data_IF_805562097374
#
_entry.id   IF_805562097374
#
_cell.length_a   1.000
_cell.length_b   1.000
_cell.length_c   1.000
_cell.angle_alpha   90.00
_cell.angle_beta   90.00
_cell.angle_gamma   90.00
#
_symmetry.space_group_name_H-M   'P 1'
#
loop_
_entity.id
_entity.type
_entity.pdbx_description
1 polymer ?
#
# COMPACT_ATOMS: atom_id res chain seq x y z
N UNK A 1 4.93 8.49 6.07
CA UNK A 1 4.14 9.62 6.56
C UNK A 1 5.07 10.95 6.89
N UNK A 2 6.20 10.52 7.66
CA UNK A 2 7.25 11.82 7.98
C UNK A 2 7.73 12.00 7.34
N UNK A 3 7.61 11.51 5.62
CA UNK A 3 8.92 12.52 4.54
C UNK A 3 8.27 13.24 3.73
N UNK A 4 6.96 13.64 3.88
CA UNK A 4 6.08 14.35 3.15
C UNK A 4 4.64 14.09 2.94
N UNK A 5 3.37 15.37 2.57
CA UNK A 5 2.39 15.12 2.40
C UNK A 5 1.69 14.30 1.43
N UNK A 6 0.70 13.79 1.48
CA UNK A 6 -0.18 12.66 0.65
C UNK A 6 -0.15 12.82 -0.81
N UNK A 7 0.28 13.88 -0.89
CA UNK A 7 -0.34 15.14 -2.84
C UNK A 7 -0.65 14.15 -3.74
N UNK A 8 -0.12 12.60 -3.96
CA UNK A 8 0.13 11.48 -4.43
C UNK A 8 -1.80 10.79 -5.05
N UNK A 9 -1.98 10.77 -3.74
CA UNK A 9 -3.41 9.81 -2.98
C UNK A 9 -4.47 11.66 -3.22
N UNK A 10 -4.25 13.03 -2.67
CA UNK A 10 -5.23 13.74 -3.12
C UNK A 10 -5.56 13.38 -4.69
N UNK A 11 -4.14 13.63 -6.06
CA UNK A 11 -4.78 13.81 -7.21
C UNK A 11 -4.89 12.18 -7.67
N UNK A 12 -5.08 11.16 -7.27
CA UNK A 12 -5.26 10.38 -7.51
C UNK A 12 -7.20 10.36 -7.00
N UNK A 13 -7.02 10.84 -6.03
CA UNK A 13 -8.87 11.13 -5.41
C UNK A 13 -9.73 11.94 -6.28
N UNK A 14 -8.91 12.63 -6.97
CA UNK A 14 -9.10 13.78 -7.57
C UNK A 14 -9.41 13.52 -9.38
N UNK A 15 -8.94 12.16 -9.62
CA UNK A 15 -9.06 11.96 -11.04
C UNK A 15 -9.99 10.77 -10.85
N UNK A 16 -11.25 10.79 -12.05
CA UNK A 16 -11.86 9.74 -12.39
C UNK A 16 -11.76 8.93 -13.00
N UNK A 17 -10.68 8.14 -13.67
CA UNK A 17 -9.89 7.91 -14.62
C UNK A 17 -9.36 6.55 -14.60
N UNK A 18 -9.86 6.05 -13.52
CA UNK A 18 -9.46 4.59 -13.07
C UNK A 18 -10.32 3.95 -12.11
N UNK A 19 -10.45 2.59 -12.09
CA UNK A 19 -11.50 1.72 -11.29
C UNK A 19 -11.23 0.86 -9.79
N UNK A 20 -9.66 0.68 -9.63
CA UNK A 20 -8.89 0.33 -8.20
C UNK A 20 -7.57 1.22 -7.93
N UNK A 21 -7.35 1.31 -6.78
CA UNK A 21 -5.95 1.18 -6.17
C UNK A 21 -5.33 -0.28 -5.87
N UNK A 22 -4.10 -0.04 -6.24
CA UNK A 22 -3.11 -1.56 -6.22
C UNK A 22 -2.25 -0.78 -5.10
N UNK A 23 -2.01 -1.20 -3.97
CA UNK A 23 -0.95 -1.20 -2.86
C UNK A 23 -0.01 -2.06 -2.62
N UNK A 24 1.21 -1.69 -2.87
CA UNK A 24 2.01 -3.18 -2.87
C UNK A 24 3.07 -3.01 -1.89
N UNK A 25 2.17 -2.70 -0.77
CA UNK A 25 3.15 -2.40 0.36
C UNK A 25 3.48 -1.23 1.21
N UNK A 26 4.23 -1.37 2.14
CA UNK A 26 4.96 -0.17 2.69
C UNK A 26 3.57 0.89 3.20
N UNK A 27 2.64 0.58 3.50
CA UNK A 27 1.45 1.49 3.51
C UNK A 27 1.35 1.81 5.02
N UNK A 28 2.17 1.52 6.02
CA UNK A 28 2.54 2.34 7.23
C UNK A 28 4.37 1.80 7.30
N UNK A 29 4.62 2.72 8.37
CA UNK A 29 5.97 2.32 8.80
C UNK A 29 6.24 2.20 10.06
N UNK A 30 7.17 1.04 10.52
CA UNK A 30 7.41 0.86 12.38
C UNK A 30 8.16 1.79 12.77
N UNK A 31 8.73 2.72 12.62
CA UNK A 31 9.67 3.44 13.20
C UNK A 31 9.12 4.11 13.99
N UNK A 32 10.07 4.62 15.52
CA UNK A 32 9.11 5.73 16.41
C UNK A 32 9.82 7.24 15.24
N UNK A 33 8.71 7.93 15.99
CA UNK A 33 8.85 9.28 15.58
C UNK A 33 10.07 9.96 15.61
N UNK A 34 10.45 10.87 14.13
CA UNK A 34 11.46 10.75 13.80
C UNK A 34 12.87 10.23 13.71
N UNK A 35 12.45 8.90 13.38
CA UNK A 35 13.56 7.66 13.42
C UNK A 35 13.64 7.50 11.91
N UNK A 36 12.78 7.43 11.36
CA UNK A 36 12.96 7.66 9.91
C UNK A 36 11.99 8.73 9.08
N UNK A 37 12.73 10.49 9.12
CA UNK A 37 12.15 11.02 9.24
C UNK A 37 12.75 12.69 8.25
N UNK A 38 12.06 13.70 7.20
CA UNK A 38 12.27 14.34 6.80
C UNK A 38 12.11 15.98 7.85
N UNK A 39 11.77 15.82 8.91
CA UNK A 39 11.98 16.78 10.03
C UNK A 39 10.53 17.41 9.74
N UNK A 40 9.78 17.05 8.97
CA UNK A 40 8.04 18.21 9.08
C UNK A 40 7.39 17.75 10.37
N UNK A 41 7.21 19.35 10.67
CA UNK A 41 7.16 19.63 12.29
C UNK A 41 5.02 18.74 12.43
N UNK A 42 4.26 19.20 11.49
CA UNK A 42 3.46 18.40 11.54
C UNK A 42 2.96 17.06 10.80
N UNK A 43 4.10 16.16 10.64
CA UNK A 43 3.81 14.82 10.17
C UNK A 43 4.76 13.62 11.25
N UNK A 44 4.87 13.89 12.14
CA UNK A 44 5.11 13.07 13.54
C UNK A 44 4.36 11.65 13.69
N UNK A 45 5.27 10.33 13.72
CA UNK A 45 4.10 9.44 13.60
C UNK A 45 3.87 9.69 14.98
N UNK A 46 2.16 8.39 15.34
CA UNK A 46 1.91 8.25 16.64
C UNK A 46 1.81 6.44 16.64
N UNK A 47 2.15 5.88 17.34
CA UNK A 47 2.90 6.37 18.60
C UNK A 47 4.10 6.80 18.52
N UNK A 48 4.18 7.65 19.48
CA UNK A 48 6.01 7.94 19.36
C UNK A 48 7.07 7.09 19.04
N UNK A 49 7.14 6.03 19.97
CA UNK A 49 7.87 4.89 20.12
C UNK A 49 7.76 3.81 18.53
N UNK A 50 8.72 3.59 18.59
CA UNK A 50 8.65 1.92 17.42
C UNK A 50 7.59 1.36 17.56
N UNK A 51 6.57 0.59 16.80
CA UNK A 51 5.47 -0.03 17.29
C UNK A 51 5.88 -1.79 17.00
N UNK A 52 5.36 -2.30 18.28
CA UNK A 52 5.52 -3.77 18.33
C UNK A 52 4.55 -4.72 19.05
N UNK A 53 3.87 -3.67 19.86
CA UNK A 53 2.33 -4.67 20.07
C UNK A 53 1.48 -4.37 18.82
N UNK A 54 0.53 -5.20 19.35
CA UNK A 54 -1.22 -5.11 18.55
C UNK A 54 -1.36 -3.28 18.64
N UNK A 55 -1.59 -3.13 20.08
CA UNK A 55 -2.15 -2.08 19.65
C UNK A 55 -1.29 -0.55 19.31
N UNK A 56 -0.17 -0.46 19.59
CA UNK A 56 0.96 0.34 18.76
C UNK A 56 0.36 0.16 17.24
N UNK A 57 0.58 -0.76 16.95
CA UNK A 57 0.48 -0.65 14.98
C UNK A 57 -1.24 -0.33 14.77
N UNK A 58 -1.96 -1.06 15.81
CA UNK A 58 -4.07 -0.39 15.55
C UNK A 58 -3.74 1.41 15.45
N UNK A 59 -3.08 2.24 16.59
CA UNK A 59 -2.29 2.99 17.02
C UNK A 59 -2.09 4.09 15.65
N UNK A 60 -0.70 3.08 14.78
CA UNK A 60 0.01 4.13 13.22
C UNK A 60 -1.16 4.01 12.46
N UNK A 61 -1.61 2.49 12.28
CA UNK A 61 -3.07 2.87 11.36
C UNK A 61 -4.16 3.69 11.37
N UNK A 62 -4.23 3.96 12.39
CA UNK A 62 -5.18 4.79 12.85
C UNK A 62 -5.24 6.36 12.57
N UNK A 63 -3.52 6.55 12.81
CA UNK A 63 -2.69 7.57 12.47
C UNK A 63 -2.63 8.15 11.20
N UNK A 64 -1.95 7.24 10.22
CA UNK A 64 -2.04 7.41 9.13
C UNK A 64 -3.31 6.91 8.21
N UNK A 65 -4.57 7.03 9.14
CA UNK A 65 -6.08 7.06 8.39
C UNK A 65 -6.87 8.57 8.67
N UNK A 66 -6.13 9.28 9.41
CA UNK A 66 -6.27 10.53 9.84
C UNK A 66 -6.04 11.55 8.72
N UNK A 67 -4.78 10.81 8.06
CA UNK A 67 -4.69 11.87 6.53
C UNK A 67 -5.65 11.56 5.74
N UNK A 68 -6.22 13.18 5.41
CA UNK A 68 -7.64 13.34 4.87
C UNK A 68 -7.54 12.91 3.44
N UNK A 69 -6.14 12.96 2.20
CA UNK A 69 -5.82 12.86 1.28
C UNK A 69 -6.14 11.10 1.37
N UNK A 70 -5.50 10.62 2.22
CA UNK A 70 -5.73 8.86 2.41
C UNK A 70 -7.01 8.18 2.34
N UNK A 71 -7.98 8.76 3.20
CA UNK A 71 -9.07 8.87 3.49
C UNK A 71 -10.03 8.68 3.01
N UNK A 72 -9.93 9.78 1.82
CA UNK A 72 -10.86 10.05 0.61
C UNK A 72 -10.65 9.29 0.01
N UNK A 73 -9.29 8.80 -0.74
CA UNK A 73 -9.00 7.80 -2.04
C UNK A 73 -9.27 6.65 -1.45
N UNK A 74 -9.54 5.76 -0.45
CA UNK A 74 -10.28 4.96 0.27
C UNK A 74 -11.71 5.10 0.05
N UNK A 75 -12.22 6.20 0.32
CA UNK A 75 -13.91 6.37 0.26
C UNK A 75 -14.08 6.24 -0.87
N UNK A 76 -13.74 6.53 -1.89
CA UNK A 76 -13.88 6.69 -3.28
C UNK A 76 -13.42 5.37 -4.40
N UNK A 77 -12.64 4.63 -3.81
CA UNK A 77 -11.60 3.82 -4.76
C UNK A 77 -11.97 2.31 -3.78
N UNK A 78 -12.07 0.98 -4.45
CA UNK A 78 -11.48 0.25 -3.86
C UNK A 78 -10.03 -0.42 -3.71
N UNK A 79 -9.41 -0.84 -2.74
CA UNK A 79 -7.69 -0.96 -2.72
C UNK A 79 -7.74 -2.19 -2.77
N UNK A 80 -6.66 -3.30 -3.55
CA UNK A 80 -6.36 -4.17 -3.95
C UNK A 80 -4.63 -4.18 -2.99
N UNK A 81 -4.63 -4.57 -1.96
CA UNK A 81 -3.61 -4.53 -0.77
C UNK A 81 -2.43 -5.52 -0.43
N UNK A 82 -1.21 -5.69 -0.87
CA UNK A 82 -0.39 -6.72 -0.12
C UNK A 82 0.10 -5.40 0.84
N UNK A 83 1.01 -6.60 2.09
CA UNK A 83 2.15 -5.80 2.99
C UNK A 83 3.43 -5.79 2.47
N UNK A 84 4.03 -5.03 2.78
CA UNK A 84 5.92 -5.49 2.40
C UNK A 84 6.01 -5.39 3.73
N UNK A 85 7.60 -5.25 4.43
CA UNK A 85 8.01 -5.48 5.48
C UNK A 85 8.18 -4.11 6.28
N UNK A 86 7.65 -3.12 5.97
CA UNK A 86 7.21 -2.00 7.20
C UNK A 86 5.75 -2.26 7.46
N UNK A 87 5.24 -2.99 7.26
CA UNK A 87 3.54 -3.42 7.88
C UNK A 87 3.95 -4.13 9.14
N UNK A 88 5.48 -4.42 8.70
CA UNK A 88 5.94 -5.56 10.14
C UNK A 88 7.21 -4.89 11.00
N UNK A 89 8.35 -5.19 9.79
CA UNK A 89 9.62 -4.23 10.74
C UNK A 89 10.61 -4.69 9.30
N UNK A 90 11.43 -3.39 9.29
CA UNK A 90 12.38 -3.42 8.20
C UNK A 90 13.14 -4.62 8.09
N UNK A 91 13.03 -5.24 6.56
CA UNK A 91 13.89 -6.23 6.10
C UNK A 91 12.95 -7.68 6.17
N UNK A 92 11.52 -7.41 7.02
CA UNK A 92 11.23 -8.46 7.67
C UNK A 92 11.47 -10.00 6.23
N UNK A 93 11.07 -11.08 7.12
CA UNK A 93 11.20 -12.91 6.37
C UNK A 93 10.41 -13.42 7.29
N UNK A 94 10.56 -14.77 6.79
CA UNK A 94 9.42 -15.54 7.84
C UNK A 94 9.40 -15.57 8.78
N UNK A 95 11.06 -16.17 9.60
CA UNK A 95 12.06 -16.23 11.13
C UNK A 95 11.99 -14.41 11.46
N UNK A 96 12.49 -13.90 11.24
CA UNK A 96 12.61 -12.29 11.95
C UNK A 96 12.66 -11.17 10.80
N UNK A 97 13.46 -10.11 11.44
CA UNK A 97 13.59 -8.97 10.58
C UNK A 97 14.61 -8.48 10.85
N UNK A 98 15.35 -7.40 9.99
CA UNK A 98 16.52 -6.72 10.43
C UNK A 98 16.33 -5.66 11.67
N UNK A 99 14.86 -5.02 11.57
CA UNK A 99 14.64 -3.99 12.83
C UNK A 99 13.92 -4.86 13.63
N UNK A 100 14.11 -5.91 14.11
CA UNK A 100 14.10 -6.61 15.29
C UNK A 100 14.82 -7.08 16.26
N UNK A 101 14.61 -7.21 17.44
CA UNK A 101 15.95 -7.61 18.48
C UNK A 101 15.21 -7.93 19.76
N UNK A 102 14.88 -9.55 19.35
CA UNK A 102 14.32 -10.50 20.38
C UNK A 102 14.64 -9.99 21.83
N UNK A 103 16.12 -9.35 22.14
CA UNK A 103 16.28 -9.12 23.67
C UNK A 103 15.34 -8.10 24.38
N UNK A 104 15.15 -7.21 23.88
CA UNK A 104 14.85 -6.16 23.86
C UNK A 104 12.78 -6.03 23.59
N UNK A 105 12.43 -6.71 22.19
CA UNK A 105 11.39 -6.76 21.71
C UNK A 105 10.26 -7.88 21.71
N UNK A 106 11.13 -8.29 22.86
CA UNK A 106 9.88 -9.75 22.53
C UNK A 106 10.54 -10.99 21.23
N UNK A 107 9.58 -11.89 21.17
CA UNK A 107 9.59 -12.74 20.11
C UNK A 107 8.94 -12.14 19.02
N UNK A 108 10.15 -12.51 17.44
CA UNK A 108 9.37 -12.29 16.33
C UNK A 108 8.18 -12.79 16.01
N UNK A 109 7.92 -13.67 16.58
CA UNK A 109 6.64 -14.45 16.31
C UNK A 109 5.40 -13.39 16.59
N UNK A 110 5.71 -13.13 18.12
CA UNK A 110 4.28 -12.11 18.68
C UNK A 110 4.28 -10.48 17.84
N UNK A 111 5.62 -10.31 17.43
CA UNK A 111 5.05 -8.94 16.78
C UNK A 111 5.02 -8.97 15.68
N UNK A 112 5.22 -10.52 14.62
CA UNK A 112 4.47 -10.78 13.39
C UNK A 112 3.03 -11.19 13.46
N UNK A 113 2.52 -12.00 14.74
CA UNK A 113 1.32 -11.81 15.00
C UNK A 113 0.47 -10.78 14.94
N UNK A 114 0.87 -9.83 15.90
CA UNK A 114 0.48 -8.08 15.67
C UNK A 114 0.21 -7.26 14.91
N UNK A 115 1.60 -7.39 14.15
CA UNK A 115 1.39 -6.84 12.67
C UNK A 115 0.33 -6.79 11.82
N UNK A 116 0.27 -8.51 11.65
CA UNK A 116 -0.20 -9.48 10.85
C UNK A 116 -1.56 -9.53 10.92
N UNK A 117 -2.45 -9.46 12.42
CA UNK A 117 -3.51 -8.67 12.98
C UNK A 117 -4.23 -7.63 12.39
N UNK A 118 -3.28 -6.48 13.18
CA UNK A 118 -3.89 -5.29 12.72
C UNK A 118 -3.71 -4.75 11.17
N UNK A 119 -2.99 -5.87 10.36
CA UNK A 119 -3.40 -5.38 8.92
C UNK A 119 -4.34 -5.69 7.95
N UNK A 120 -5.02 -6.87 8.58
CA UNK A 120 -6.18 -7.34 8.37
C UNK A 120 -7.49 -6.60 9.20
N UNK A 121 -7.32 -5.88 10.15
CA UNK A 121 -8.29 -5.39 10.36
C UNK A 121 -8.61 -4.02 10.01
N UNK A 122 -7.49 -3.41 9.65
CA UNK A 122 -7.22 -2.02 8.83
C UNK A 122 -7.63 -2.65 7.23
N UNK A 123 -6.93 -3.38 6.59
CA UNK A 123 -7.43 -3.13 4.59
C UNK A 123 -7.95 -4.40 4.94
N UNK A 124 -8.71 -3.89 3.70
CA UNK A 124 -9.79 -4.93 2.69
C UNK A 124 -9.48 -5.79 2.59
N UNK A 125 -8.82 -6.91 3.30
CA UNK A 125 -8.34 -8.17 2.76
C UNK A 125 -9.59 -9.31 3.42
N UNK A 126 -9.44 -10.46 2.54
CA UNK A 126 -9.92 -11.80 2.64
C UNK A 126 -9.04 -12.85 2.46
N UNK A 127 -8.87 -13.74 3.51
CA UNK A 127 -8.03 -14.74 3.68
C UNK A 127 -8.74 -15.99 3.19
N UNK A 128 -8.06 -16.55 2.51
CA UNK A 128 -9.15 -17.75 2.00
C UNK A 128 -9.33 -18.69 3.18
N UNK A 129 -9.32 -18.99 3.88
CA UNK A 129 -9.28 -19.85 5.66
C UNK A 129 -9.69 -18.54 6.90
N UNK A 130 -10.96 -18.87 7.21
CA UNK A 130 -11.00 -17.48 8.70
C UNK A 130 -10.14 -18.14 9.97
N UNK A 131 -9.33 -16.76 10.04
CA UNK A 131 -8.24 -16.85 11.47
C UNK A 131 -6.59 -16.96 10.49
N UNK A 132 -6.51 -17.44 8.75
CA UNK A 132 -5.35 -17.53 8.61
C UNK A 132 -5.16 -16.01 7.95
N UNK A 133 -3.95 -15.75 8.28
CA UNK A 133 -3.05 -14.19 7.33
C UNK A 133 -2.46 -14.62 6.29
N UNK A 134 -2.98 -15.34 5.50
CA UNK A 134 -2.43 -15.22 4.72
C UNK A 134 -3.05 -14.00 3.27
N UNK A 135 -2.05 -13.48 2.99
CA UNK A 135 -2.50 -12.57 2.09
C UNK A 135 -2.16 -12.93 -0.02
N UNK A 136 -0.85 -13.79 0.13
CA UNK A 136 -1.47 -13.97 -1.07
C UNK A 136 -2.57 -14.80 -1.96
N UNK A 137 -2.98 -14.04 -2.77
CA UNK A 137 -4.25 -14.70 -3.59
C UNK A 137 -4.39 -14.27 -5.07
N UNK A 138 -5.10 -15.04 -5.52
CA UNK A 138 -6.12 -14.51 -6.62
C UNK A 138 -7.27 -14.01 -7.15
N UNK A 139 -7.12 -12.62 -7.84
CA UNK A 139 -8.55 -11.92 -8.16
C UNK A 139 -8.44 -12.50 -9.33
N UNK A 140 -9.35 -12.96 -10.18
CA UNK A 140 -10.11 -12.55 -11.74
C UNK A 140 -11.05 -11.18 -11.72
N UNK A 141 -10.47 -10.83 -13.14
CA UNK A 141 -11.32 -9.90 -13.72
C UNK A 141 -11.60 -10.24 -15.06
N UNK A 142 -12.77 -10.98 -14.89
CA UNK A 142 -13.62 -11.56 -16.25
C UNK A 142 -12.46 -12.48 -17.05
N UNK A 143 -12.25 -12.41 -18.30
CA UNK A 143 -11.31 -13.03 -19.21
C UNK A 143 -10.21 -11.88 -19.63
N UNK A 144 -9.97 -11.13 -18.88
CA UNK A 144 -9.28 -10.18 -19.36
C UNK A 144 -7.52 -10.21 -18.13
N UNK A 145 -7.94 -10.12 -16.78
CA UNK A 145 -6.74 -10.38 -15.93
C UNK A 145 -7.00 -10.75 -15.18
N UNK A 146 -5.80 -12.19 -14.62
CA UNK A 146 -5.83 -13.13 -13.54
C UNK A 146 -4.69 -12.20 -13.23
N UNK A 147 -4.76 -11.55 -11.92
CA UNK A 147 -4.26 -10.94 -11.17
C UNK A 147 -3.53 -11.86 -9.37
N UNK A 148 -2.17 -11.41 -9.59
CA UNK A 148 -1.91 -12.57 -8.59
C UNK A 148 -0.96 -11.66 -7.38
N UNK A 149 -2.13 -11.45 -6.21
CA UNK A 149 -1.19 -11.15 -5.25
C UNK A 149 -0.20 -11.69 -4.40
N UNK A 150 0.57 -11.16 -4.81
CA UNK A 150 2.23 -12.05 -4.08
C UNK A 150 2.75 -11.95 -2.07
N UNK A 151 3.11 -12.39 -1.43
CA UNK A 151 4.01 -12.30 -0.14
C UNK A 151 5.72 -12.55 -0.29
N UNK A 152 6.31 -11.56 -0.60
CA UNK A 152 7.34 -11.83 -0.73
C UNK A 152 8.34 -11.79 0.65
N UNK A 153 7.68 -11.47 1.91
CA UNK A 153 8.33 -11.02 2.73
C UNK A 153 7.78 -12.34 4.31
N UNK A 154 6.47 -12.89 4.52
CA UNK A 154 6.12 -13.19 6.07
C UNK A 154 5.96 -15.06 5.48
N UNK A 155 5.33 -15.61 3.92
CA UNK A 155 5.58 -16.63 4.02
C UNK A 155 6.17 -17.44 4.14
N UNK A 156 7.28 -16.95 3.56
CA UNK A 156 7.94 -18.41 3.42
C UNK A 156 9.99 -17.73 2.69
N UNK A 157 9.78 -16.25 3.01
CA UNK A 157 11.18 -15.78 2.46
C UNK A 157 12.04 -16.18 3.69
N UNK A 158 13.37 -16.92 3.27
CA UNK A 158 14.64 -16.99 4.25
C UNK A 158 15.51 -15.81 4.35
N UNK A 159 16.10 -15.57 5.37
CA UNK A 159 16.67 -14.55 5.29
C UNK A 159 17.39 -13.61 4.88
N UNK A 160 17.79 -12.66 4.42
CA UNK A 160 18.58 -11.99 3.25
C UNK A 160 19.79 -11.87 3.61
N UNK A 161 20.91 -12.06 3.04
CA UNK A 161 22.52 -12.21 2.43
C UNK A 161 22.91 -14.27 2.33
N UNK A 162 23.82 -13.99 1.98
CA UNK A 162 24.34 -15.22 1.86
C UNK A 162 24.50 -15.39 0.20
N UNK A 163 24.09 -16.54 -0.35
CA UNK A 163 24.89 -16.90 -1.77
C UNK A 163 23.11 -16.88 -2.25
N UNK A 164 23.09 -16.03 -3.30
CA UNK A 164 21.39 -15.93 -3.97
C UNK A 164 21.27 -16.59 -4.92
N UNK A 165 22.83 -18.06 -4.88
CA UNK A 165 22.46 -19.16 -5.98
C UNK A 165 21.93 -19.86 -5.26
N UNK A 166 22.05 -20.28 -3.74
CA UNK A 166 21.57 -21.07 -2.77
C UNK A 166 20.06 -21.82 -3.06
N UNK A 167 20.18 -23.38 -3.67
CA UNK A 167 19.26 -23.54 -3.71
C UNK A 167 18.08 -23.82 -2.97
N UNK A 168 17.98 -23.62 -1.29
CA UNK A 168 17.73 -23.91 -0.59
C UNK A 168 17.13 -22.22 0.11
N UNK A 169 17.25 -21.12 -0.53
CA UNK A 169 16.81 -20.49 -0.17
C UNK A 169 15.48 -19.75 -1.00
N UNK A 170 14.76 -19.48 -0.46
CA UNK A 170 13.30 -18.73 -1.28
C UNK A 170 13.01 -17.48 -0.79
N UNK A 171 12.30 -16.88 -1.89
CA UNK A 171 11.25 -15.90 -1.25
C UNK A 171 9.76 -15.83 -0.87
N UNK A 172 9.48 -16.73 -1.76
CA UNK A 172 8.36 -17.15 -2.03
C UNK A 172 7.76 -18.21 -0.83
N UNK A 173 8.97 -19.28 -0.52
CA UNK A 173 8.45 -20.59 -0.16
C UNK A 173 8.12 -21.37 -0.86
N UNK A 174 7.74 -22.87 -1.07
CA UNK A 174 7.38 -24.22 -2.15
C UNK A 174 6.08 -23.79 -2.01
N UNK A 175 5.46 -23.56 -0.71
CA UNK A 175 3.69 -23.76 -0.78
C UNK A 175 3.29 -22.51 -1.76
N UNK A 176 3.82 -21.39 -1.71
CA UNK A 176 3.09 -20.35 -2.64
C UNK A 176 3.54 -20.31 -4.20
N UNK A 177 4.59 -20.69 -4.07
CA UNK A 177 5.71 -21.10 -5.92
C UNK A 177 4.87 -21.87 -6.32
N UNK A 178 4.66 -23.17 -5.62
CA UNK A 178 3.75 -23.93 -6.57
C UNK A 178 2.00 -23.41 -6.52
N UNK A 179 1.72 -23.00 -5.77
CA UNK A 179 0.39 -22.05 -6.07
C UNK A 179 0.39 -21.28 -7.19
N UNK A 180 1.49 -20.52 -6.89
CA UNK A 180 1.57 -19.39 -8.30
C UNK A 180 1.62 -19.98 -9.30
N UNK A 181 2.58 -20.75 -9.90
CA UNK A 181 2.77 -21.32 -11.42
C UNK A 181 1.64 -22.27 -11.59
N UNK A 182 0.69 -23.24 -10.56
CA UNK A 182 -0.32 -24.32 -11.30
C UNK A 182 -1.80 -22.74 -11.20
N UNK A 183 -1.86 -21.90 -10.67
CA UNK A 183 -2.69 -20.87 -11.42
C UNK A 183 -2.44 -20.28 -12.48
N UNK A 184 -0.99 -20.09 -12.71
CA UNK A 184 -0.66 -19.70 -14.28
C UNK A 184 -0.92 -20.07 -15.00
N UNK A 185 -0.66 -21.41 -14.85
CA UNK A 185 -0.29 -22.80 -16.01
C UNK A 185 -2.51 -22.93 -16.79
N UNK A 186 -3.30 -22.77 -15.09
CA UNK A 186 -4.74 -22.88 -15.86
C UNK A 186 -5.43 -21.77 -16.12
N UNK A 187 -4.55 -20.66 -16.34
CA UNK A 187 -5.15 -19.40 -16.57
C UNK A 187 -5.73 -19.51 -18.52
N UNK A 188 -7.27 -18.52 -18.19
CA UNK A 188 -7.74 -18.62 -19.64
C UNK A 188 -7.96 -16.81 -19.82
N UNK A 189 -7.14 -16.24 -19.11
CA UNK A 189 -7.23 -14.54 -19.00
C UNK A 189 -6.41 -14.32 -20.37
N UNK A 190 -6.13 -13.05 -20.88
CA UNK A 190 -5.49 -12.59 -21.36
C UNK A 190 -4.39 -11.89 -20.90
N UNK A 191 -4.22 -11.31 -19.73
CA UNK A 191 -3.36 -10.59 -19.08
C UNK A 191 -2.96 -11.55 -17.59
N UNK A 192 -1.46 -11.72 -17.14
CA UNK A 192 -1.20 -12.47 -16.06
C UNK A 192 -0.33 -11.41 -15.50
N UNK A 193 -1.14 -10.63 -14.29
CA UNK A 193 -0.38 -9.78 -13.61
C UNK A 193 0.44 -10.50 -11.99
N UNK A 194 1.34 -10.01 -11.75
CA UNK A 194 1.64 -10.19 -10.48
C UNK A 194 1.90 -8.94 -9.63
N UNK A 195 1.44 -8.63 -8.58
CA UNK A 195 1.58 -7.32 -7.74
C UNK A 195 2.37 -8.14 -6.75
N UNK A 196 3.49 -7.62 -6.62
CA UNK A 196 4.49 -8.32 -5.56
C UNK A 196 5.25 -6.90 -4.91
N UNK A 197 6.22 -7.11 -3.74
CA UNK A 197 6.74 -6.13 -3.42
C UNK A 197 7.89 -5.73 -3.29
N UNK A 198 8.61 -6.67 -4.04
CA UNK A 198 10.58 -6.27 -4.49
C UNK A 198 10.74 -6.28 -5.83
N UNK A 199 11.66 -5.79 -6.20
CA UNK A 199 12.36 -5.93 -7.78
C UNK A 199 12.51 -6.69 -8.06
N UNK A 200 12.16 -7.46 -9.32
CA UNK A 200 12.00 -8.86 -9.62
C UNK A 200 13.18 -8.65 -10.56
N UNK A 201 13.67 -7.76 -11.79
CA UNK A 201 14.57 -7.68 -12.19
C UNK A 201 15.89 -7.69 -11.44
N UNK A 202 17.06 -8.38 -12.54
CA UNK A 202 18.28 -8.10 -11.50
C UNK A 202 18.58 -6.62 -12.02
N UNK A 203 19.45 -6.17 -10.77
CA UNK A 203 19.80 -4.92 -11.29
C UNK A 203 21.29 -4.79 -10.52
N UNK A 204 22.58 -4.86 -11.38
CA UNK A 204 23.70 -4.82 -11.15
C UNK A 204 24.43 -3.56 -11.45
N UNK A 205 25.34 -2.72 -10.22
CA UNK A 205 25.77 -1.80 -10.89
C UNK A 205 27.71 -2.07 -10.96
N UNK A 206 28.24 -2.14 -12.17
CA UNK A 206 30.12 -2.59 -11.76
C UNK A 206 30.16 -3.53 -11.73
N UNK A 207 28.98 -4.66 -12.37
CA UNK A 207 29.31 -5.86 -11.53
C UNK A 207 29.00 -6.52 -10.35
N UNK A 208 28.37 -5.78 -9.49
CA UNK A 208 27.88 -6.54 -8.09
C UNK A 208 25.75 -5.71 -8.18
N UNK A 209 25.46 -6.72 -7.66
CA UNK A 209 24.34 -6.46 -7.25
C UNK A 209 23.66 -5.37 -6.21
N UNK A 210 23.07 -4.33 -6.56
CA UNK A 210 23.10 -3.51 -5.47
C UNK A 210 22.28 -3.60 -4.25
N UNK A 211 20.82 -4.54 -4.27
CA UNK A 211 20.13 -5.10 -2.66
C UNK A 211 20.09 -6.55 -2.86
N UNK A 212 20.29 -7.18 -2.28
CA UNK A 212 19.77 -8.68 -1.60
C UNK A 212 18.65 -8.98 -0.85
N UNK A 213 17.56 -7.33 -0.73
CA UNK A 213 16.56 -7.79 0.09
C UNK A 213 15.42 -7.97 -1.22
N UNK A 214 15.84 -7.53 -2.78
CA UNK A 214 14.96 -7.70 -3.83
C UNK A 214 15.54 -9.34 -4.45
N UNK A 215 14.58 -9.85 -5.43
CA UNK A 215 15.07 -11.19 -6.20
C UNK A 215 16.43 -11.06 -6.39
N UNK A 216 17.17 -10.32 -6.52
CA UNK A 216 19.03 -10.52 -6.84
C UNK A 216 19.39 -11.07 -5.13
N UNK A 217 18.96 -11.50 -4.65
CA UNK A 217 19.15 -12.09 -3.32
C UNK A 217 18.46 -13.20 -3.24
N UNK A 218 17.75 -13.44 -4.46
CA UNK A 218 17.04 -14.90 -4.71
C UNK A 218 16.94 -15.44 -5.83
N UNK A 219 18.68 -15.57 -6.55
CA UNK A 219 18.27 -15.48 -8.17
C UNK A 219 18.16 -17.12 -8.28
N UNK A 220 18.28 -18.44 -7.85
CA UNK A 220 18.11 -19.25 -7.84
C UNK A 220 16.49 -19.73 -8.15
N UNK A 221 15.58 -19.24 -6.87
CA UNK A 221 14.65 -19.10 -7.33
C UNK A 221 13.84 -18.14 -8.34
N UNK A 222 14.48 -16.91 -8.52
CA UNK A 222 14.28 -16.02 -9.78
C UNK A 222 14.13 -16.63 -10.79
N UNK A 223 15.66 -17.52 -11.32
CA UNK A 223 15.50 -18.48 -12.75
C UNK A 223 14.69 -19.19 -12.74
N UNK A 224 14.29 -20.25 -11.45
CA UNK A 224 13.15 -21.15 -11.38
C UNK A 224 11.87 -21.17 -11.83
N UNK A 225 11.04 -19.69 -11.05
CA UNK A 225 10.40 -18.73 -11.69
C UNK A 225 10.18 -18.49 -12.96
N UNK A 226 11.62 -17.98 -14.05
CA UNK A 226 11.44 -17.52 -15.41
C UNK A 226 11.42 -18.68 -16.07
N UNK A 227 12.61 -20.01 -15.50
CA UNK A 227 11.92 -20.88 -16.27
C UNK A 227 10.78 -22.18 -16.68
N UNK A 228 9.79 -21.71 -15.01
CA UNK A 228 8.52 -22.12 -15.32
C UNK A 228 7.79 -21.69 -16.11
N UNK A 229 7.74 -19.90 -16.39
CA UNK A 229 6.97 -19.40 -16.94
C UNK A 229 7.26 -20.04 -18.66
N UNK A 230 8.53 -20.12 -18.80
CA UNK A 230 8.95 -19.98 -20.35
C UNK A 230 8.71 -21.83 -20.51
N UNK A 231 9.01 -22.76 -19.88
CA UNK A 231 8.80 -23.72 -20.61
C UNK A 231 7.27 -24.58 -20.29
N UNK A 232 6.15 -23.41 -19.87
CA UNK A 232 4.61 -23.58 -19.85
C UNK A 232 4.17 -22.89 -20.53
N UNK A 233 5.07 -22.03 -21.42
CA UNK A 233 4.47 -20.61 -22.61
C UNK A 233 3.00 -19.85 -22.13
N UNK A 234 3.60 -19.84 -20.76
CA UNK A 234 3.27 -18.21 -19.83
C UNK A 234 3.20 -17.48 -21.06
N UNK A 235 1.94 -16.45 -21.49
CA UNK A 235 2.56 -15.40 -21.85
C UNK A 235 1.64 -14.27 -21.25
N UNK A 236 1.98 -12.88 -21.89
CA UNK A 236 1.17 -11.97 -21.84
C UNK A 236 1.22 -11.31 -20.04
N UNK A 237 2.74 -11.79 -19.21
CA UNK A 237 3.05 -11.67 -17.78
C UNK A 237 3.60 -9.68 -17.75
N UNK A 238 2.91 -9.46 -16.55
CA UNK A 238 3.50 -8.08 -16.39
C UNK A 238 3.85 -8.23 -14.77
N UNK A 239 4.84 -7.54 -14.15
CA UNK A 239 4.96 -7.97 -13.01
C UNK A 239 4.53 -6.14 -12.39
N UNK A 240 4.11 -5.74 -11.55
CA UNK A 240 3.93 -4.65 -10.62
C UNK A 240 4.65 -4.80 -9.57
N UNK A 241 5.57 -3.61 -9.10
CA UNK A 241 6.82 -3.81 -7.89
C UNK A 241 6.51 -2.20 -7.30
N UNK A 242 6.59 -2.56 -6.00
CA UNK A 242 6.94 -1.16 -5.00
C UNK A 242 8.37 -1.18 -4.33
N UNK A 243 8.25 -1.18 -3.41
CA UNK A 243 9.62 -1.60 -2.36
C UNK A 243 10.90 -0.23 -2.81
N UNK A 244 11.42 -0.09 -4.13
CA UNK A 244 12.70 0.63 -3.87
C UNK A 244 12.72 1.71 -3.95
N UNK A 245 11.85 2.67 -3.89
CA UNK A 245 10.72 3.89 -4.00
C UNK A 245 12.23 4.99 -5.27
N UNK A 246 11.51 4.18 -6.48
CA UNK A 246 11.86 5.12 -7.36
C UNK A 246 11.23 3.69 -8.28
N UNK A 247 11.02 4.61 -9.67
CA UNK A 247 10.50 3.93 -10.86
C UNK A 247 11.20 3.58 -12.09
N UNK A 248 10.75 2.06 -12.23
CA UNK A 248 11.49 1.91 -13.49
C UNK A 248 10.31 1.01 -14.38
N UNK A 249 11.23 0.29 -15.58
CA UNK A 249 10.33 -0.11 -16.70
C UNK A 249 11.45 -1.22 -17.19
N UNK A 250 11.67 -2.61 -16.58
CA UNK A 250 12.20 -3.58 -16.91
C UNK A 250 11.91 -4.35 -17.72
N UNK A 251 12.16 -5.42 -18.79
CA UNK A 251 12.34 -6.15 -19.45
C UNK A 251 12.66 -7.30 -18.68
N UNK A 252 11.78 -8.66 -18.51
CA UNK A 252 12.50 -9.62 -17.53
C UNK A 252 13.40 -10.62 -18.36
N UNK A 253 14.78 -11.01 -17.65
CA UNK A 253 15.46 -11.35 -18.82
C UNK A 253 16.10 -13.00 -18.78
N UNK A 254 15.31 -13.48 -19.48
CA UNK A 254 16.43 -14.85 -19.66
C UNK A 254 17.84 -15.03 -19.73
N UNK A 255 18.54 -16.12 -19.74
CA UNK A 255 19.86 -16.00 -20.78
C UNK A 255 20.41 -15.60 -21.08
N UNK A 256 19.73 -15.53 -22.54
CA UNK A 256 19.76 -15.38 -23.91
C UNK A 256 19.06 -13.75 -24.34
N UNK A 257 18.73 -13.15 -23.37
CA UNK A 257 18.00 -12.25 -23.73
C UNK A 257 18.93 -11.28 -24.34
N UNK A 258 18.02 -10.40 -25.39
CA UNK A 258 19.04 -9.31 -26.26
C UNK A 258 17.46 -7.89 -26.68
N UNK A 259 17.94 -6.98 -26.04
CA UNK A 259 17.67 -6.19 -26.27
C UNK A 259 17.03 -5.30 -27.37
N UNK A 260 17.89 -5.16 -28.31
CA UNK A 260 17.40 -5.47 -29.57
C UNK A 260 16.68 -5.77 -30.67
N UNK A 261 16.28 -7.15 -30.00
CA UNK A 261 15.06 -7.74 -30.92
C UNK A 261 14.33 -8.57 -29.58
N UNK A 262 14.36 -8.25 -28.29
CA UNK A 262 13.10 -8.49 -27.64
C UNK A 262 13.17 -10.25 -27.49
N UNK A 263 14.37 -10.46 -27.61
CA UNK A 263 14.60 -12.44 -27.62
C UNK A 263 14.18 -12.61 -26.19
N UNK A 264 14.44 -13.45 -25.57
CA UNK A 264 14.59 -14.25 -24.33
C UNK A 264 13.94 -13.43 -22.97
N UNK A 265 13.27 -12.60 -23.35
CA UNK A 265 12.32 -11.75 -22.51
C UNK A 265 11.13 -12.64 -21.80
N UNK A 266 10.52 -12.81 -20.98
CA UNK A 266 9.72 -13.46 -20.89
C UNK A 266 7.93 -12.65 -19.63
N UNK A 267 8.35 -11.38 -19.92
CA UNK A 267 7.28 -10.81 -19.37
C UNK A 267 7.91 -9.07 -19.21
N UNK A 268 7.14 -8.15 -18.81
CA UNK A 268 7.72 -6.44 -18.48
C UNK A 268 7.33 -6.23 -16.81
N UNK A 269 8.12 -5.77 -15.98
CA UNK A 269 8.00 -5.24 -14.91
C UNK A 269 7.60 -3.73 -14.99
N UNK A 270 6.66 -3.30 -14.09
CA UNK A 270 6.66 -1.72 -14.17
C UNK A 270 6.67 -1.66 -12.76
N UNK A 271 8.04 -0.82 -12.05
CA UNK A 271 8.11 -0.67 -10.81
C UNK A 271 7.76 0.73 -10.71
N UNK A 272 6.72 0.86 -9.44
CA UNK A 272 5.95 2.12 -9.12
C UNK A 272 7.27 2.92 -7.84
N UNK A 273 7.11 3.99 -7.99
CA UNK A 273 7.93 5.03 -6.50
C UNK A 273 6.92 5.02 -5.53
N UNK A 274 7.71 5.53 -4.17
CA UNK A 274 6.88 6.12 -3.60
C UNK A 274 5.81 6.98 -3.35
N UNK A 275 4.85 7.10 -2.24
CA UNK A 275 4.07 8.87 -2.77
C UNK A 275 5.60 9.96 -1.32
N UNK A 276 5.86 9.27 -0.96
CA UNK A 276 6.62 9.98 0.20
C UNK A 276 8.28 9.61 0.71
N UNK A 277 8.17 7.89 0.75
CA UNK A 277 9.51 7.78 1.43
C UNK A 277 10.47 7.93 0.30
N UNK A 278 12.04 8.20 0.59
CA UNK A 278 12.99 8.70 0.31
C UNK A 278 13.56 7.76 -0.76
N UNK A 279 13.54 8.10 -2.40
CA UNK A 279 14.37 7.42 -3.89
C UNK A 279 15.78 7.01 -3.10
N UNK A 280 15.88 6.85 -4.61
CA UNK A 280 17.67 6.26 -4.75
C UNK A 280 18.46 7.89 -5.44
N UNK A 281 18.25 9.05 -4.77
CA UNK A 281 18.64 10.33 -4.94
C UNK A 281 20.25 10.00 -4.60
N UNK A 282 20.87 9.11 -4.07
CA UNK A 282 22.17 9.18 -3.57
C UNK A 282 22.64 8.58 -5.12
N UNK A 283 22.00 7.63 -5.77
CA UNK A 283 22.87 7.12 -7.28
C UNK A 283 22.89 8.30 -8.12
N UNK A 284 22.33 9.74 -7.84
CA UNK A 284 22.31 11.13 -8.38
C UNK A 284 23.38 11.39 -9.23
N UNK A 285 22.58 11.31 -11.06
CA UNK A 285 23.39 11.94 -12.15
C UNK A 285 23.80 10.44 -12.76
N UNK A 286 23.24 9.39 -12.26
CA UNK A 286 22.99 8.26 -12.86
C UNK A 286 21.58 8.00 -13.14
N UNK A 287 21.71 8.49 -15.20
CA UNK A 287 20.34 8.55 -15.95
C UNK A 287 20.15 6.81 -16.04
N UNK A 288 18.99 7.03 -16.99
CA UNK A 288 18.58 5.11 -17.60
C UNK A 288 19.67 4.76 -18.34
N UNK A 289 20.33 5.54 -19.26
CA UNK A 289 21.48 5.07 -19.89
C UNK A 289 22.77 5.14 -19.58
N UNK A 290 22.89 5.76 -18.40
CA UNK A 290 23.91 4.89 -17.58
C UNK A 290 24.00 3.52 -16.57
N UNK A 291 22.73 3.72 -16.16
CA UNK A 291 22.50 2.14 -15.89
C UNK A 291 22.36 1.00 -16.81
N UNK A 292 21.34 1.16 -18.41
CA UNK A 292 21.26 0.25 -18.71
C UNK A 292 22.89 -0.30 -19.52
N UNK A 293 23.76 0.54 -19.43
CA UNK A 293 25.03 0.11 -19.66
C UNK A 293 25.08 -1.13 -19.21
N UNK A 294 25.32 -1.73 -18.02
CA UNK A 294 25.05 -2.92 -17.08
C UNK A 294 23.82 -3.91 -17.12
N UNK A 295 22.56 -3.18 -17.43
CA UNK A 295 21.15 -3.72 -17.32
C UNK A 295 20.48 -3.56 -18.60
N UNK A 296 20.90 -3.89 -19.36
CA UNK A 296 20.31 -3.75 -20.70
C UNK A 296 18.85 -3.91 -21.00
N UNK A 297 18.48 -4.82 -19.93
CA UNK A 297 16.80 -5.12 -20.18
C UNK A 297 16.25 -4.02 -19.85
N UNK A 298 16.58 -2.84 -18.55
CA UNK A 298 15.97 -1.65 -17.90
C UNK A 298 15.52 -0.78 -19.29
N UNK A 299 14.58 -0.15 -19.37
CA UNK A 299 14.30 0.49 -20.48
C UNK A 299 14.15 1.93 -20.24
N UNK A 300 13.74 2.16 -18.71
CA UNK A 300 13.46 3.39 -17.81
C UNK A 300 14.02 3.55 -16.61
N UNK A 301 14.09 4.49 -15.91
CA UNK A 301 14.23 4.90 -14.58
C UNK A 301 14.18 6.51 -13.97
N UNK A 302 13.36 6.52 -12.97
CA UNK A 302 13.56 7.69 -11.98
C UNK A 302 13.11 7.50 -10.95
N UNK A 303 14.53 8.02 -10.50
CA UNK A 303 15.65 7.55 -9.38
C UNK A 303 15.11 8.57 -7.48
N UNK A 304 14.37 9.72 -7.81
CA UNK A 304 14.25 10.84 -6.62
C UNK A 304 12.39 11.15 -6.89
N UNK A 305 11.83 11.00 -8.23
CA UNK A 305 10.73 11.23 -7.96
C UNK A 305 9.64 10.77 -6.81
N UNK A 306 8.74 11.47 -6.78
CA UNK A 306 7.36 10.50 -5.93
C UNK A 306 6.39 10.63 -6.36
N UNK A 307 5.25 9.65 -6.51
CA UNK A 307 4.13 9.91 -7.19
C UNK A 307 3.49 8.72 -7.52
N UNK A 308 2.47 8.33 -8.05
CA UNK A 308 2.13 7.09 -8.47
C UNK A 308 1.99 6.67 -10.02
N UNK A 309 2.01 5.46 -10.70
CA UNK A 309 1.37 4.95 -11.93
C UNK A 309 -0.14 4.90 -12.22
N UNK A 310 -0.62 4.84 -13.26
CA UNK A 310 -1.62 4.64 -13.87
C UNK A 310 -1.57 3.41 -14.85
N UNK A 311 -1.88 2.39 -14.58
CA UNK A 311 -2.21 0.76 -15.44
C UNK A 311 -3.26 0.58 -16.13
N UNK A 312 -3.21 0.81 -17.66
CA UNK A 312 -4.73 0.50 -18.51
C UNK A 312 -4.17 -0.52 -18.86
N UNK A 313 -5.10 -1.55 -18.72
CA UNK A 313 -5.16 -2.91 -19.25
C UNK A 313 -6.27 -3.03 -20.31
N UNK A 314 -6.18 -3.37 -21.70
CA UNK A 314 -6.86 -3.74 -22.68
C UNK A 314 -6.65 -4.98 -23.44
N UNK A 315 -7.49 -5.61 -24.01
CA UNK A 315 -7.18 -6.80 -24.51
C UNK A 315 -5.86 -6.78 -25.71
N UNK A 316 -5.73 -5.90 -26.33
CA UNK A 316 -4.25 -5.18 -27.09
C UNK A 316 -3.03 -5.01 -26.49
N UNK A 317 -3.15 -4.07 -25.31
CA UNK A 317 -1.66 -4.14 -24.35
C UNK A 317 -2.34 -3.48 -23.31
N UNK A 318 -1.22 -3.72 -22.48
CA UNK A 318 -1.13 -3.11 -20.78
C UNK A 318 0.01 -1.90 -20.87
N UNK A 319 -0.71 -0.88 -20.70
CA UNK A 319 0.30 0.26 -20.56
C UNK A 319 0.35 1.28 -18.93
N UNK A 320 1.73 1.39 -18.75
CA UNK A 320 1.75 2.08 -17.33
C UNK A 320 2.12 3.83 -17.57
N UNK A 321 1.40 4.69 -16.89
CA UNK A 321 1.70 5.94 -17.07
C UNK A 321 2.37 6.58 -15.70
N UNK A 322 3.33 7.14 -15.46
CA UNK A 322 3.71 7.86 -14.37
C UNK A 322 3.83 9.30 -14.67
N UNK A 323 3.19 9.42 -13.44
CA UNK A 323 2.56 10.70 -12.99
C UNK A 323 3.48 11.12 -11.30
N UNK A 324 4.16 12.44 -10.93
CA UNK A 324 5.04 12.85 -10.38
C UNK A 324 4.52 14.11 -9.91
N UNK A 325 4.72 14.07 -8.22
CA UNK A 325 4.32 15.14 -7.82
C UNK A 325 5.54 16.66 -7.55
N UNK A 326 4.99 17.72 -7.91
CA UNK A 326 5.96 19.01 -7.76
C UNK A 326 6.65 18.57 -6.75
N UNK A 327 6.60 18.60 -5.58
CA UNK A 327 6.78 17.96 -4.60
C UNK A 327 6.32 17.64 -3.67
N UNK A 328 6.88 16.69 -2.25
CA UNK A 328 5.81 16.16 -1.38
C UNK A 328 6.43 17.24 0.54
N UNK A 329 6.95 17.84 0.13
CA UNK A 329 7.07 18.99 1.14
C UNK A 329 6.00 19.87 1.86
N UNK A 330 5.10 20.44 0.60
CA UNK A 330 4.40 21.06 1.08
C UNK A 330 2.62 20.64 0.02
N UNK A 331 1.62 20.90 0.82
CA UNK A 331 0.55 20.80 0.10
C UNK A 331 0.05 21.10 -0.57
N UNK A 332 -0.87 20.36 -1.84
CA UNK A 332 -1.55 20.83 -3.12
C UNK A 332 0.20 21.67 -3.62
N UNK A 333 1.03 20.80 -4.04
CA UNK A 333 2.32 21.04 -5.08
C UNK A 333 1.94 20.94 -6.57
N UNK A 334 0.93 20.48 -6.93
CA UNK A 334 0.84 19.65 -8.18
C UNK A 334 2.07 18.75 -8.65
N UNK A 335 0.80 18.07 -9.68
CA UNK A 335 1.34 16.82 -10.04
C UNK A 335 1.89 17.05 -12.13
N UNK A 336 2.20 16.00 -12.52
CA UNK A 336 2.53 16.38 -13.90
C UNK A 336 2.50 14.75 -14.56
N UNK A 337 2.57 14.47 -15.48
CA UNK A 337 2.76 12.89 -16.53
C UNK A 337 4.80 13.54 -16.88
N UNK A 338 4.93 12.07 -16.74
CA UNK A 338 6.53 11.88 -17.38
C UNK A 338 6.66 11.29 -17.95
N UNK A 339 6.48 9.66 -18.34
CA UNK A 339 6.41 8.59 -19.36
C UNK A 339 5.30 7.81 -19.48
N UNK A 340 5.51 7.47 -20.40
CA UNK A 340 4.35 6.15 -20.10
C UNK A 340 5.10 4.99 -21.23
N UNK A 341 4.48 3.79 -20.99
CA UNK A 341 5.61 2.42 -21.47
C UNK A 341 4.51 1.44 -21.50
N UNK A 342 4.33 0.85 -22.40
CA UNK A 342 3.33 -0.88 -22.77
C UNK A 342 4.13 -1.77 -23.38
N UNK A 343 3.64 -2.49 -22.91
CA UNK A 343 3.43 -3.83 -23.67
C UNK A 343 2.33 -5.12 -24.27
N UNK A 344 2.35 -4.81 -25.51
CA UNK A 344 1.38 -5.15 -26.92
C UNK A 344 1.01 -7.11 -26.60
N UNK A 345 -0.20 -7.61 -26.67
CA UNK A 345 -0.59 -8.43 -26.92
C UNK A 345 0.33 -9.43 -27.64
N UNK A 346 0.80 -10.41 -26.71
CA UNK A 346 2.01 -11.38 -27.62
C UNK A 346 3.17 -11.00 -27.37
N UNK A 347 3.52 -9.90 -26.88
CA UNK A 347 4.74 -9.38 -26.75
C UNK A 347 5.25 -9.54 -25.04
N UNK A 348 6.56 -9.57 -25.31
CA UNK A 348 7.33 -9.40 -23.38
C UNK A 348 8.31 -8.47 -23.43
N UNK A 349 7.81 -7.24 -24.42
CA UNK A 349 9.23 -6.26 -23.82
C UNK A 349 8.33 -4.99 -23.77
N UNK A 350 8.97 -4.27 -23.34
CA UNK A 350 8.27 -2.67 -23.17
C UNK A 350 8.46 -1.79 -24.12
N UNK A 351 7.72 -1.20 -24.73
CA UNK A 351 7.46 -0.34 -25.84
C UNK A 351 6.88 1.42 -25.38
N UNK A 352 8.08 2.18 -25.33
CA UNK A 352 8.08 3.60 -24.98
C UNK A 352 6.51 4.03 -25.99
N UNK A 353 5.39 4.89 -25.00
CA UNK A 353 4.82 5.59 -25.17
C UNK A 353 4.35 7.21 -25.59
N UNK A 354 4.32 7.84 -26.45
CA UNK A 354 4.46 9.41 -26.41
C UNK A 354 3.84 10.17 -25.79
N UNK A 355 2.44 9.75 -25.33
CA UNK A 355 1.24 10.06 -24.81
C UNK A 355 0.60 9.37 -23.61
N UNK A 356 0.28 9.80 -22.63
CA UNK A 356 -0.58 8.90 -21.57
C UNK A 356 -1.79 7.73 -22.16
N UNK A 357 -2.21 6.89 -21.81
CA UNK A 357 -3.33 6.78 -22.19
C UNK A 357 -4.95 7.40 -21.62
N UNK A 358 -5.74 7.54 -22.27
CA UNK A 358 -6.81 7.88 -22.08
C UNK A 358 -8.05 7.28 -21.56
N UNK A 359 -8.67 7.02 -20.97
CA UNK A 359 -9.46 6.20 -20.39
C UNK A 359 -11.45 6.42 -21.41
N UNK A 360 -11.47 5.34 -22.12
CA UNK A 360 -12.25 5.41 -22.98
C UNK A 360 -14.24 4.79 -22.78
N UNK A 361 -14.19 4.39 -21.44
CA UNK A 361 -15.47 4.31 -21.22
C UNK A 361 -15.62 5.03 -20.02
N UNK A 362 -16.93 5.45 -19.72
CA UNK A 362 -17.44 5.93 -18.81
C UNK A 362 -16.86 5.15 -17.22
N UNK A 363 -16.06 6.64 -16.75
CA UNK A 363 -15.56 6.39 -15.35
C UNK A 363 -17.25 6.08 -14.66
N UNK A 364 -16.36 5.21 -13.01
CA UNK A 364 -17.42 4.96 -12.43
C UNK A 364 -18.35 6.38 -11.55
N UNK A 365 -19.29 6.13 -11.34
CA UNK A 365 -19.64 7.69 -10.32
C UNK A 365 -18.96 7.58 -9.26
N UNK A 366 -18.61 8.49 -8.70
CA UNK A 366 -17.80 8.43 -7.26
C UNK A 366 -19.09 8.37 -6.03
N UNK A 367 -18.49 7.88 -4.99
CA UNK A 367 -18.96 7.15 -4.00
C UNK A 367 -19.66 8.56 -3.36
N UNK A 368 -20.57 8.66 -2.97
CA UNK A 368 -21.60 9.33 -2.45
C UNK A 368 -20.72 10.26 -1.33
N UNK A 369 -20.33 11.75 -1.14
CA UNK A 369 -20.06 12.11 0.38
C UNK A 369 -19.79 11.28 1.71
N UNK A 370 -19.72 11.13 2.31
CA UNK A 370 -19.24 10.40 3.79
C UNK A 370 -20.89 10.96 4.21
N UNK A 371 -21.65 10.13 4.72
CA UNK A 371 -22.86 10.76 5.93
C UNK A 371 -22.30 11.94 6.98
N UNK A 372 -20.94 11.58 7.39
CA UNK A 372 -20.37 12.98 7.87
C UNK A 372 -20.88 13.91 6.99
N UNK A 373 -20.82 13.92 5.80
CA UNK A 373 -21.36 15.42 5.00
C UNK A 373 -22.63 15.11 4.10
N UNK A 374 -22.93 13.95 3.98
CA UNK A 374 -24.33 13.34 3.70
C UNK A 374 -25.62 13.58 4.53
N UNK A 375 -26.10 14.95 4.31
CA UNK A 375 -27.52 15.41 4.93
C UNK A 375 -27.92 14.90 6.04
N UNK A 376 -26.95 14.91 7.28
CA UNK A 376 -27.27 16.28 8.75
C UNK A 376 -27.46 17.00 7.79
N UNK A 377 -28.55 17.93 7.21
CA UNK A 377 -28.32 19.68 6.88
C UNK A 377 -28.24 20.12 8.23
N UNK A 378 -26.56 20.31 7.74
CA UNK A 378 -25.58 21.57 9.00
C UNK A 378 -26.09 22.62 8.89
N UNK A 379 -27.05 22.65 9.90
CA UNK A 379 -27.57 24.36 9.69
C UNK A 379 -26.33 24.88 10.02
N UNK A 380 -25.77 25.58 8.97
CA UNK A 380 -25.26 26.41 8.77
C UNK A 380 -24.46 27.41 10.09
N UNK A 381 -25.25 27.10 11.33
CA UNK A 381 -25.16 27.45 12.27
C UNK A 381 -24.76 26.64 13.69
N UNK A 382 -23.99 25.30 13.26
CA UNK A 382 -23.08 24.60 14.33
C UNK A 382 -22.07 24.97 14.15
N UNK A 383 -21.01 26.32 14.30
CA UNK A 383 -19.86 26.38 14.81
C UNK A 383 -19.51 25.96 16.30
N UNK A 384 -20.39 25.35 17.04
CA UNK A 384 -19.80 24.89 18.50
C UNK A 384 -18.88 24.27 18.58
N UNK A 385 -18.83 22.47 17.84
CA UNK A 385 -17.97 21.72 17.73
C UNK A 385 -17.55 21.12 16.30
N UNK A 386 -16.17 20.34 16.69
CA UNK A 386 -16.02 19.82 15.33
C UNK A 386 -15.86 18.30 16.13
N UNK A 387 -15.81 17.36 15.16
CA UNK A 387 -15.76 15.59 15.67
C UNK A 387 -15.12 15.54 14.79
N UNK A 388 -13.68 14.95 15.08
CA UNK A 388 -12.34 14.49 14.13
C UNK A 388 -12.38 12.98 14.52
N UNK A 389 -13.29 12.27 15.19
CA UNK A 389 -13.31 10.58 15.06
C UNK A 389 -13.99 10.17 16.58
N UNK A 390 -13.59 8.92 16.44
CA UNK A 390 -13.42 7.94 17.85
C UNK A 390 -12.81 6.81 17.89
N UNK A 391 -11.70 6.20 18.80
CA UNK A 391 -11.27 4.82 18.73
C UNK A 391 -10.84 5.05 20.30
N UNK A 392 -10.71 3.75 20.48
CA UNK A 392 -10.46 2.43 18.91
C UNK A 392 -11.97 2.04 18.56
N UNK A 393 -12.03 1.85 17.19
CA UNK A 393 -13.17 1.64 16.43
C UNK A 393 -12.89 0.61 15.63
N UNK A 394 -13.10 -0.43 15.96
CA UNK A 394 -14.51 -1.39 16.76
C UNK A 394 -13.77 -1.13 18.07
N UNK A 395 -15.00 -0.87 19.17
CA UNK A 395 -14.18 -1.13 20.73
C UNK A 395 -14.60 -2.31 21.70
N UNK A 396 -14.65 -2.44 22.27
CA UNK A 396 -14.70 -3.62 23.16
C UNK A 396 -15.35 -2.96 24.26
N UNK A 397 -14.55 -2.38 25.43
CA UNK A 397 -15.44 -1.61 26.78
C UNK A 397 -15.01 -0.05 26.73
N UNK A 398 -14.37 0.14 25.93
CA UNK A 398 -14.21 2.12 25.99
C UNK A 398 -14.10 2.40 24.69
N UNK A 399 -14.37 4.02 24.52
CA UNK A 399 -14.65 4.93 23.44
C UNK A 399 -13.72 5.83 23.72
N UNK A 400 -13.29 6.69 23.26
CA UNK A 400 -12.75 7.89 23.22
C UNK A 400 -13.28 8.51 22.22
N UNK A 401 -13.87 9.97 22.22
CA UNK A 401 -14.34 10.52 21.08
C UNK A 401 -13.40 12.05 21.13
N UNK A 402 -12.66 12.27 20.10
CA UNK A 402 -11.74 13.39 19.78
C UNK A 402 -12.52 14.46 19.30
N UNK A 403 -13.06 15.62 19.92
CA UNK A 403 -13.42 16.62 19.10
C UNK A 403 -13.20 18.40 19.58
N UNK A 404 -12.67 18.88 18.64
CA UNK A 404 -12.55 20.05 19.00
C UNK A 404 -13.97 20.87 18.99
N UNK A 405 -13.83 21.68 20.46
CA UNK A 405 -14.68 22.51 20.59
C UNK A 405 -14.45 24.24 21.07
N UNK A 406 -15.73 24.81 19.76
CA UNK A 406 -15.38 26.44 19.65
C UNK A 406 -16.10 27.38 20.46
N UNK A 407 -17.42 27.23 21.20
CA UNK A 407 -18.25 27.73 22.06
C UNK A 407 -18.16 26.52 23.23
N UNK A 408 -18.49 27.03 24.44
CA UNK A 408 -18.42 26.22 25.55
C UNK A 408 -20.00 26.18 25.97
N UNK A 409 -20.44 25.06 25.34
CA UNK A 409 -22.03 24.80 25.53
C UNK A 409 -21.91 23.87 26.45
N UNK A 410 -22.72 23.13 27.02
CA UNK A 410 -23.07 21.87 27.76
C UNK A 410 -23.75 20.78 26.33
N UNK A 411 -22.82 19.78 26.56
CA UNK A 411 -23.10 18.76 25.32
C UNK A 411 -23.29 17.20 25.99
N UNK A 412 -24.40 16.78 25.21
CA UNK A 412 -25.22 15.75 25.35
C UNK A 412 -24.47 14.89 24.55
N UNK A 413 -24.02 13.45 24.85
CA UNK A 413 -23.67 12.38 24.28
C UNK A 413 -24.65 10.98 24.67
N UNK A 414 -24.81 10.46 23.56
CA UNK A 414 -25.51 9.33 23.78
C UNK A 414 -25.78 8.26 22.41
N UNK A 415 -25.32 7.08 23.03
CA UNK A 415 -25.10 5.97 22.18
C UNK A 415 -26.52 5.26 21.90
N UNK A 416 -26.82 4.70 20.73
CA UNK A 416 -27.61 3.64 20.79
C UNK A 416 -27.24 2.45 19.85
N UNK A 417 -28.33 1.69 19.85
CA UNK A 417 -27.59 0.00 19.04
C UNK A 417 -29.01 0.54 17.54
N UNK A 418 -28.73 -0.18 17.06
CA UNK A 418 -29.29 -1.02 15.28
C UNK A 418 -31.22 -0.39 15.51
N UNK A 419 -31.42 -0.76 16.90
CA UNK A 419 -33.15 -0.68 16.89
C UNK A 419 -33.68 0.62 17.49
N UNK A 420 -32.67 1.61 17.59
CA UNK A 420 -32.54 3.02 18.03
C UNK A 420 -32.90 3.32 20.07
N UNK A 421 -32.52 2.38 20.64
CA UNK A 421 -32.75 2.15 22.13
C UNK A 421 -30.82 2.97 22.30
N UNK A 422 -31.45 4.04 23.48
CA UNK A 422 -30.55 4.33 23.84
C UNK A 422 -29.24 3.29 24.93
N UNK A 423 -28.14 3.49 24.76
CA UNK A 423 -27.45 2.19 25.38
C UNK A 423 -27.19 3.51 26.73
N UNK A 424 -26.45 4.79 26.23
CA UNK A 424 -25.45 5.05 27.25
C UNK A 424 -26.23 6.76 26.55
N UNK A 425 -26.41 7.47 27.62
CA UNK A 425 -26.36 9.26 27.60
C UNK A 425 -25.86 9.68 28.34
N UNK A 426 -25.17 10.48 28.50
CA UNK A 426 -24.13 11.39 29.46
C UNK A 426 -24.14 12.82 28.72
N UNK A 427 -24.57 13.58 29.52
CA UNK A 427 -24.52 15.07 29.82
C UNK A 427 -22.82 15.85 30.08
N UNK A 428 -22.13 16.53 29.64
CA UNK A 428 -20.98 16.82 30.03
C UNK A 428 -21.35 18.48 30.05
N UNK A 429 -21.16 19.25 31.27
CA UNK A 429 -21.90 20.61 31.44
C UNK A 429 -20.08 21.52 31.07
N UNK A 430 -18.96 20.81 30.98
CA UNK A 430 -17.77 21.89 30.95
C UNK A 430 -16.76 20.97 29.90
N UNK A 431 -16.78 21.57 28.77
CA UNK A 431 -15.72 21.49 27.73
C UNK A 431 -14.42 22.20 27.89
N UNK A 432 -13.04 22.19 27.52
CA UNK A 432 -12.10 23.38 27.36
C UNK A 432 -12.20 23.82 25.58
N UNK A 433 -12.43 25.16 25.74
CA UNK A 433 -12.15 25.39 23.90
C UNK A 433 -10.81 24.79 23.74
N UNK A 434 -10.99 24.64 22.48
CA UNK A 434 -10.16 23.78 21.65
C UNK A 434 -9.90 22.20 21.71
N UNK A 435 -8.97 21.57 21.47
CA UNK A 435 -9.25 20.27 21.31
C UNK A 435 -9.64 19.22 22.95
N UNK A 436 -10.41 18.34 22.50
CA UNK A 436 -11.02 17.65 23.63
C UNK A 436 -10.88 16.39 23.35
N UNK A 437 -10.75 14.68 24.42
CA UNK A 437 -10.72 13.51 24.08
C UNK A 437 -11.35 13.43 25.51
N UNK A 438 -12.70 12.89 25.22
CA UNK A 438 -13.60 12.40 26.00
C UNK A 438 -13.80 10.98 26.26
N UNK A 439 -13.05 10.26 27.06
CA UNK A 439 -13.32 8.51 27.33
C UNK A 439 -15.05 7.90 28.11
N UNK A 440 -15.34 7.16 27.58
CA UNK A 440 -16.85 6.63 28.00
C UNK A 440 -16.07 4.88 28.19
N UNK A 441 -16.95 4.66 29.37
CA UNK A 441 -16.73 3.09 29.77
C UNK A 441 -17.83 2.39 29.66
N UNK A 442 -17.91 1.22 28.59
CA UNK A 442 -19.11 0.20 28.37
C UNK A 442 -19.08 -0.82 28.98
N UNK A 443 -19.86 -1.19 29.40
CA UNK A 443 -20.12 -2.78 29.96
C UNK A 443 -21.37 -2.95 29.33
N UNK A 444 -20.96 -4.43 29.08
CA UNK A 444 -22.25 -5.16 28.62
C UNK A 444 -23.06 -5.04 27.27
N UNK A 445 -21.72 -4.57 26.43
CA UNK A 445 -22.47 -4.39 25.04
C UNK A 445 -22.48 -5.67 24.13
N UNK A 446 -23.78 -5.83 23.36
CA UNK A 446 -23.72 -6.73 22.74
C UNK A 446 -22.75 -6.48 21.31
N UNK A 447 -22.22 -7.68 20.26
CA UNK A 447 -21.64 -7.37 19.49
C UNK A 447 -22.46 -6.76 18.58
N UNK A 448 -21.91 -5.42 17.79
CA UNK A 448 -22.49 -4.69 16.72
C UNK A 448 -22.22 -3.46 16.15
N UNK A 449 -22.76 -2.75 15.34
CA UNK A 449 -22.86 -1.14 15.44
C UNK A 449 -23.81 -0.97 16.32
N UNK A 450 -23.30 0.72 16.45
CA UNK A 450 -23.79 1.45 17.58
C UNK A 450 -23.67 3.11 16.33
N UNK A 451 -25.01 3.96 17.34
CA UNK A 451 -24.88 5.15 16.69
C UNK A 451 -24.48 6.15 17.56
N UNK A 452 -23.49 6.72 17.65
CA UNK A 452 -22.83 7.97 18.39
C UNK A 452 -23.55 9.69 18.55
N UNK A 453 -24.63 10.17 18.72
CA UNK A 453 -25.23 11.14 18.60
C UNK A 453 -24.53 12.21 19.57
N UNK A 454 -23.81 13.54 19.03
CA UNK A 454 -23.76 14.35 19.99
C UNK A 454 -24.61 15.80 19.73
N UNK A 455 -24.99 16.61 20.42
CA UNK A 455 -25.58 17.27 20.79
C UNK A 455 -25.44 18.33 21.95
N UNK A 456 -25.30 20.00 21.27
CA UNK A 456 -24.79 20.92 22.04
C UNK A 456 -26.16 21.47 22.93
N UNK A 457 -26.28 22.41 23.84
CA UNK A 457 -27.96 22.42 24.71
C UNK A 457 -28.30 23.77 23.66
N UNK A 458 -27.96 24.58 23.16
CA UNK A 458 -28.32 25.48 21.92
C UNK A 458 -29.29 25.25 20.29
N UNK A 459 -28.76 23.73 20.25
CA UNK A 459 -29.57 23.34 19.21
C UNK A 459 -30.31 21.88 19.19
N UNK A 460 -31.62 22.09 18.91
CA UNK A 460 -31.95 20.38 18.81
C UNK A 460 -32.15 19.95 17.54
#
# INVERSE_FOLDING_TARGET
YEHGYFNAYRYLRDRNDFDAVLHLGDYIYEYAAGGYSAGISDRENEPLNEIITLEDYRVRYSHYRLDDDLRDLHQQYPFINVWDDHESANDSYMDGAQNHDPSSEGLWSDRKSNSTQAYHEWLPIRSPIPGDMQIYRKIQYGDLIDLYMLDTRLEGRSEQGGSASDPNRSLLGSTQFNWLINNMKSSTAQWQILGQQVMMAPLEIMGATLNDDQWDGYDYERDRLYDSINANNINNMVVLTGDIHSSWINDLPLSNYSSSSCTGSIGVEFVVTSVTSPGLSFLGGLGTSTIALFNPHIQYTNLSEHGYMILDISKAKTSGNYYYMNSIDAVMSGEYFDDAFYVSDGNSCAEQASVPTIRITPPPTFAPDSPINGTATIDQHLNDFIVFGTYPNPFYNEITIQLFVENLNPMTFELYDLTGRIIMSKDIDVLNKGLNYIKFYLEDLSIGPYSLIIKSADHY
#
